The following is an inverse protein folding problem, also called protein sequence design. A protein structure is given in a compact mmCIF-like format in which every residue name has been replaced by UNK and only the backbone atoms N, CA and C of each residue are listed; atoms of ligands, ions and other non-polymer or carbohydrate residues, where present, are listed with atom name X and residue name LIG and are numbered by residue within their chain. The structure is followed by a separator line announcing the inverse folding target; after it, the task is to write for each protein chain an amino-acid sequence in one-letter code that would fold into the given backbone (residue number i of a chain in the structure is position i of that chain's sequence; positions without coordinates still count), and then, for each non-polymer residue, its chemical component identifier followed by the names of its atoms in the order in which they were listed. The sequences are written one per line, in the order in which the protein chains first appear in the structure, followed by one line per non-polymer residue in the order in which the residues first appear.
data_IF_336819497495
#
_entry.id   IF_336819497495
#
_cell.length_a   1.000
_cell.length_b   1.000
_cell.length_c   1.000
_cell.angle_alpha   90.00
_cell.angle_beta   90.00
_cell.angle_gamma   90.00
#
_symmetry.space_group_name_H-M   'P 1'
#
loop_
_entity.id
_entity.type
_entity.pdbx_description
1 polymer ?
#
# COMPACT_ATOMS: atom_id res chain seq x y z
N UNK A 1 -7.84 -44.06 -2.55
CA UNK A 1 -6.73 -43.01 -3.05
C UNK A 1 -5.53 -44.06 -1.94
N UNK A 2 -4.55 -43.68 -2.61
CA UNK A 2 -2.82 -44.56 -1.92
C UNK A 2 -2.98 -43.45 -0.70
N UNK A 3 -2.16 -44.65 0.60
CA UNK A 3 -1.53 -43.94 1.52
C UNK A 3 -0.98 -42.58 1.39
N UNK A 4 0.01 -42.60 0.51
CA UNK A 4 0.61 -41.55 0.34
C UNK A 4 0.18 -40.61 -0.62
N UNK A 5 -0.71 -40.46 -0.75
CA UNK A 5 -1.74 -39.16 -1.40
C UNK A 5 -2.78 -38.64 -0.15
N UNK A 6 -2.93 -39.50 1.04
CA UNK A 6 -3.32 -39.07 2.23
C UNK A 6 -2.56 -37.71 2.95
N UNK A 7 -1.39 -38.75 2.88
CA UNK A 7 -0.35 -37.90 3.44
C UNK A 7 -0.03 -36.28 2.69
N UNK A 8 -0.08 -36.51 1.64
CA UNK A 8 0.07 -35.49 0.69
C UNK A 8 -0.69 -34.48 0.80
N UNK A 9 -2.22 -34.86 0.81
CA UNK A 9 -3.33 -33.91 1.10
C UNK A 9 -2.96 -32.95 2.24
N UNK A 10 -3.05 -34.05 3.42
CA UNK A 10 -2.85 -33.24 4.80
C UNK A 10 -1.64 -32.26 4.51
N UNK A 11 -0.74 -32.87 4.50
CA UNK A 11 0.82 -31.59 4.21
C UNK A 11 0.09 -30.34 3.30
N UNK A 12 -0.58 -30.56 2.58
CA UNK A 12 -1.30 -29.46 1.72
C UNK A 12 -1.92 -28.47 2.07
N UNK A 13 -2.63 -29.28 3.19
CA UNK A 13 -4.11 -28.58 3.95
C UNK A 13 -3.87 -27.95 4.96
N UNK A 14 -2.26 -28.59 5.67
CA UNK A 14 -2.20 -27.26 6.49
C UNK A 14 -1.11 -26.42 5.77
N UNK A 15 -0.47 -26.74 5.70
CA UNK A 15 0.20 -25.90 4.26
C UNK A 15 -0.80 -24.34 3.78
N UNK A 16 -2.33 -24.76 3.71
CA UNK A 16 -3.33 -24.37 2.43
C UNK A 16 -3.57 -22.97 3.97
N UNK A 17 -3.76 -23.59 5.52
CA UNK A 17 -4.37 -23.02 6.32
C UNK A 17 -3.21 -22.16 7.19
N UNK A 18 -1.79 -22.35 6.96
CA UNK A 18 -0.97 -21.21 7.21
C UNK A 18 -0.97 -19.90 6.43
N UNK A 19 -1.17 -20.40 5.40
CA UNK A 19 -1.26 -19.35 3.95
C UNK A 19 -2.28 -18.29 4.18
N UNK A 20 -3.44 -19.15 4.48
CA UNK A 20 -4.36 -18.19 4.74
C UNK A 20 -4.59 -17.28 5.38
N UNK A 21 -3.96 -17.58 6.96
CA UNK A 21 -3.79 -16.68 8.30
C UNK A 21 -2.85 -15.74 7.78
N UNK A 22 -1.86 -16.09 7.09
CA UNK A 22 -0.74 -15.07 6.72
C UNK A 22 -1.06 -14.49 5.95
N UNK A 23 -2.24 -14.50 4.53
CA UNK A 23 -2.67 -13.54 4.00
C UNK A 23 -3.43 -12.51 4.87
N UNK A 24 -4.23 -12.89 5.19
CA UNK A 24 -5.50 -12.46 5.90
C UNK A 24 -4.80 -11.09 6.64
N UNK A 25 -3.85 -11.68 7.30
CA UNK A 25 -2.87 -10.97 8.43
C UNK A 25 -2.07 -9.51 7.62
N UNK A 26 -1.67 -9.98 6.39
CA UNK A 26 -1.04 -8.69 4.90
C UNK A 26 -1.96 -8.23 4.67
N UNK A 27 -3.01 -8.51 4.51
CA UNK A 27 -4.31 -7.87 3.90
C UNK A 27 -4.73 -6.88 5.38
N UNK A 28 -4.50 -7.23 6.72
CA UNK A 28 -4.98 -6.47 7.06
C UNK A 28 -4.07 -5.38 7.82
N UNK A 29 -3.09 -5.55 7.46
CA UNK A 29 -1.44 -4.60 7.40
C UNK A 29 -1.81 -3.50 6.60
N UNK A 30 -1.92 -3.94 5.06
CA UNK A 30 -1.56 -2.75 3.90
C UNK A 30 -2.65 -2.25 4.18
N UNK A 31 -4.32 -2.39 4.79
CA UNK A 31 -5.28 -1.80 5.30
C UNK A 31 -4.85 -0.35 6.01
N UNK A 32 -4.17 -0.73 7.25
CA UNK A 32 -3.65 0.08 8.31
C UNK A 32 -2.73 0.80 8.07
N UNK A 33 -2.03 0.36 6.84
CA UNK A 33 -0.70 1.41 5.85
C UNK A 33 -1.61 2.26 5.55
N UNK A 34 -2.74 1.71 4.13
CA UNK A 34 -3.36 2.71 3.29
C UNK A 34 -4.18 3.85 4.48
N UNK A 35 -4.98 3.55 5.27
CA UNK A 35 -5.89 4.35 6.18
C UNK A 35 -4.10 5.82 7.08
N UNK A 36 -2.81 4.90 7.43
CA UNK A 36 -2.02 5.69 7.96
C UNK A 36 -1.45 6.82 6.94
N UNK A 37 -1.03 6.57 5.36
CA UNK A 37 -0.72 7.16 3.92
C UNK A 37 -1.81 8.27 4.03
N UNK A 38 -3.01 8.28 3.84
CA UNK A 38 -3.89 9.07 3.83
C UNK A 38 -4.41 10.28 5.16
N UNK A 39 -3.65 9.54 6.45
CA UNK A 39 -3.90 10.45 7.82
C UNK A 39 -3.03 11.45 7.29
N UNK A 40 -1.51 11.24 7.00
CA UNK A 40 -0.25 11.83 6.78
C UNK A 40 -0.51 13.06 5.27
N UNK A 41 -1.03 12.26 4.71
CA UNK A 41 -1.40 13.43 3.01
C UNK A 41 -2.57 14.08 3.57
N UNK A 42 -3.51 14.47 4.60
CA UNK A 42 -4.49 14.96 4.81
C UNK A 42 -3.63 16.09 5.60
N UNK A 43 -2.66 15.78 6.78
CA UNK A 43 -1.38 16.56 7.64
C UNK A 43 -1.07 17.40 6.48
N UNK A 44 -0.22 16.83 5.08
CA UNK A 44 0.70 17.59 4.61
C UNK A 44 -0.20 18.07 3.75
N UNK A 45 -1.69 18.45 3.68
CA UNK A 45 -2.59 19.25 2.63
C UNK A 45 -2.70 20.10 3.58
N UNK A 46 -3.00 20.30 4.76
CA UNK A 46 -3.07 20.95 6.12
C UNK A 46 -1.48 22.30 5.90
N UNK A 47 -0.44 21.64 5.50
CA UNK A 47 0.47 22.20 5.91
C UNK A 47 0.64 23.34 4.67
N UNK A 48 0.62 22.67 3.67
CA UNK A 48 0.46 23.17 2.30
C UNK A 48 -0.81 24.86 2.55
N UNK A 49 -2.10 24.17 3.14
CA UNK A 49 -2.87 25.37 2.92
C UNK A 49 -2.29 26.42 4.12
N UNK A 50 -1.99 26.21 5.56
CA UNK A 50 -1.41 26.94 6.42
C UNK A 50 -0.26 26.39 6.93
N UNK A 51 0.99 26.75 6.37
CA UNK A 51 2.50 26.78 6.79
C UNK A 51 2.87 26.90 7.90
N UNK A 52 3.13 26.00 8.77
CA UNK A 52 3.66 26.07 9.86
C UNK A 52 2.87 26.13 11.11
N UNK A 53 1.61 25.05 10.87
CA UNK A 53 0.45 25.04 11.68
C UNK A 53 0.95 23.47 12.60
N UNK A 54 1.36 22.64 11.97
CA UNK A 54 1.94 21.67 12.59
C UNK A 54 2.79 21.58 12.98
N UNK A 55 4.54 22.53 12.78
CA UNK A 55 5.45 22.67 13.88
C UNK A 55 4.91 23.67 14.95
N UNK A 56 3.92 24.23 14.93
CA UNK A 56 3.32 25.18 16.20
C UNK A 56 2.94 23.93 17.02
N UNK A 57 1.73 22.96 16.39
CA UNK A 57 1.39 21.96 17.63
C UNK A 57 1.98 21.18 18.11
N UNK A 58 3.49 20.64 17.32
CA UNK A 58 4.36 19.68 17.74
C UNK A 58 5.17 20.61 18.77
N UNK A 59 5.78 21.81 18.53
CA UNK A 59 6.29 22.82 19.69
C UNK A 59 5.94 22.87 20.90
N UNK A 60 4.39 23.15 20.76
CA UNK A 60 3.39 23.56 21.65
C UNK A 60 3.44 21.91 22.44
N UNK A 61 3.60 20.72 21.91
CA UNK A 61 3.31 19.78 22.87
C UNK A 61 4.48 19.42 23.36
N UNK A 62 5.92 19.42 22.34
CA UNK A 62 7.30 19.59 23.58
C UNK A 62 7.37 20.35 24.45
N UNK A 63 6.96 21.97 24.63
CA UNK A 63 7.04 22.32 25.85
C UNK A 63 6.38 22.10 26.85
N UNK A 64 5.15 20.97 25.90
CA UNK A 64 4.04 20.63 27.15
C UNK A 64 4.84 19.18 27.96
N UNK A 65 5.66 18.97 27.27
CA UNK A 65 6.37 17.31 28.55
C UNK A 65 7.65 17.67 28.54
N UNK A 66 8.56 18.59 27.94
CA UNK A 66 10.06 19.10 28.15
C UNK A 66 10.08 19.87 29.03
N UNK A 67 9.40 20.76 29.38
CA UNK A 67 9.09 22.01 30.39
C UNK A 67 9.48 23.20 29.53
N UNK A 68 9.10 24.04 30.35
CA UNK A 68 9.14 25.82 29.20
C UNK A 68 10.45 26.38 29.22
N UNK A 69 11.58 25.54 30.10
CA UNK A 69 13.34 25.67 29.85
C UNK A 69 13.69 24.97 28.43
N UNK A 70 13.40 23.72 27.92
CA UNK A 70 13.61 23.57 26.25
C UNK A 70 13.88 24.73 25.47
N UNK A 71 15.22 24.87 24.92
CA UNK A 71 15.38 25.82 23.88
C UNK A 71 15.17 25.33 22.35
N UNK A 72 14.98 23.71 22.82
CA UNK A 72 14.13 22.64 21.42
C UNK A 72 13.31 23.58 20.36
N UNK A 73 13.56 23.85 19.76
CA UNK A 73 12.43 24.65 18.61
C UNK A 73 12.86 23.87 17.47
N UNK A 74 11.66 22.61 16.93
CA UNK A 74 11.62 22.04 15.53
C UNK A 74 11.09 23.34 14.43
N UNK A 75 12.01 23.62 13.37
CA UNK A 75 11.43 24.29 12.29
C UNK A 75 10.56 24.26 11.69
N UNK A 76 10.06 24.84 11.00
CA UNK A 76 8.65 23.73 10.03
C UNK A 76 9.33 23.02 8.82
N UNK A 77 10.26 23.51 8.22
CA UNK A 77 11.46 22.81 7.19
C UNK A 77 11.64 21.36 7.81
N UNK A 78 12.33 21.55 8.75
CA UNK A 78 12.67 19.64 9.67
C UNK A 78 11.58 19.31 9.39
N UNK A 79 10.17 19.76 9.95
CA UNK A 79 8.97 18.75 10.46
C UNK A 79 8.61 18.54 8.89
N UNK A 80 8.79 19.57 7.72
CA UNK A 80 8.13 18.82 6.17
C UNK A 80 8.85 18.01 5.92
N UNK A 81 10.25 17.78 5.87
CA UNK A 81 11.11 16.73 5.52
C UNK A 81 11.13 15.37 6.17
N UNK A 82 10.40 15.58 7.49
CA UNK A 82 10.31 14.48 8.28
C UNK A 82 9.01 13.40 8.11
N UNK A 83 7.78 14.96 7.53
CA UNK A 83 6.55 14.01 7.19
C UNK A 83 7.01 13.54 5.65
N UNK A 84 8.32 14.23 4.59
CA UNK A 84 7.89 13.32 3.62
C UNK A 84 8.59 12.30 3.59
N UNK A 85 9.65 11.96 4.35
CA UNK A 85 10.26 11.07 4.69
C UNK A 85 9.41 9.86 5.41
N UNK A 86 8.68 10.25 6.27
CA UNK A 86 7.69 9.32 6.45
C UNK A 86 6.54 8.83 5.52
N UNK A 87 6.63 9.50 4.54
CA UNK A 87 5.50 9.40 3.22
C UNK A 87 6.17 8.18 2.99
N UNK A 88 7.11 8.23 2.28
CA UNK A 88 8.03 7.62 1.82
C UNK A 88 8.06 6.14 1.91
N UNK A 89 8.78 5.99 3.51
CA UNK A 89 8.49 5.02 3.98
C UNK A 89 6.85 4.35 4.56
N UNK A 90 6.08 5.02 4.72
CA UNK A 90 4.66 4.11 4.69
C UNK A 90 4.60 3.59 3.36
N UNK A 91 4.57 4.32 2.20
CA UNK A 91 4.49 4.06 0.75
C UNK A 91 5.20 3.17 0.38
N UNK A 92 6.89 2.95 0.60
CA UNK A 92 7.50 1.43 0.15
C UNK A 92 6.92 -0.05 1.04
N UNK A 93 6.43 0.38 2.14
CA UNK A 93 5.82 -0.68 3.49
C UNK A 93 4.35 -0.79 2.31
N UNK A 94 3.44 0.15 2.14
CA UNK A 94 2.37 -0.29 1.58
C UNK A 94 2.30 -0.85 -0.05
N UNK A 95 3.07 -0.46 -0.67
CA UNK A 95 3.57 -1.46 -1.69
C UNK A 95 3.95 -2.62 -2.36
N UNK A 96 5.15 -2.96 -1.40
CA UNK A 96 5.54 -4.25 -0.62
C UNK A 96 4.72 -5.14 -0.09
N UNK A 97 3.56 -4.59 0.62
CA UNK A 97 2.59 -5.63 1.28
C UNK A 97 1.37 -5.82 0.26
N UNK A 98 1.18 -4.87 -0.69
CA UNK A 98 -0.07 -4.98 -1.84
C UNK A 98 0.82 -6.32 -2.94
N UNK A 99 1.74 -6.09 -3.02
CA UNK A 99 2.67 -7.17 -3.75
C UNK A 99 2.38 -8.44 -3.43
N UNK A 100 2.67 -8.76 -2.06
CA UNK A 100 3.01 -10.13 -1.26
C UNK A 100 1.80 -10.61 -1.42
N UNK A 101 0.06 -9.78 -1.10
CA UNK A 101 -0.78 -9.94 -0.51
C UNK A 101 -1.13 -10.55 -2.10
N UNK A 102 -0.64 -9.72 -3.43
CA UNK A 102 -1.15 -10.68 -4.63
C UNK A 102 -0.69 -12.56 -5.13
N UNK A 103 1.02 -12.12 -5.12
CA UNK A 103 1.46 -13.06 -4.73
C UNK A 103 0.75 -14.55 -4.00
N UNK A 104 0.71 -14.44 -2.86
CA UNK A 104 0.23 -14.92 -2.01
C UNK A 104 -1.22 -15.83 -1.89
N UNK A 105 -2.04 -14.73 -2.79
CA UNK A 105 -3.28 -15.24 -3.47
C UNK A 105 -3.36 -16.21 -4.90
N UNK A 106 -2.03 -15.75 -5.59
CA UNK A 106 -2.12 -16.85 -6.62
C UNK A 106 -1.73 -18.51 -6.53
N UNK A 107 -0.63 -18.44 -5.22
CA UNK A 107 -0.06 -19.21 -4.61
C UNK A 107 -0.86 -20.09 -3.92
N UNK A 108 -1.89 -19.91 -3.26
CA UNK A 108 -3.35 -20.15 -2.50
C UNK A 108 -4.17 -20.50 -3.58
N UNK A 109 -4.25 -20.86 -4.36
CA UNK A 109 -4.97 -20.84 -6.07
C UNK A 109 -4.29 -21.83 -6.65
N UNK A 110 -3.08 -21.98 -6.57
CA UNK A 110 -2.35 -22.97 -6.91
C UNK A 110 -1.94 -24.62 -5.96
N UNK A 111 -1.83 -24.44 -4.60
CA UNK A 111 -2.26 -25.27 -3.96
C UNK A 111 -3.47 -25.62 -3.55
N UNK A 112 -4.56 -25.10 -3.78
CA UNK A 112 -6.23 -25.33 -3.99
C UNK A 112 -6.89 -26.13 -5.37
N UNK A 113 -5.52 -25.78 -6.23
CA UNK A 113 -5.87 -26.84 -7.40
C UNK A 113 -5.19 -28.08 -7.18
N UNK A 114 -4.05 -28.50 -6.73
CA UNK A 114 -3.03 -29.39 -6.39
C UNK A 114 -4.39 -30.46 -5.51
N UNK A 115 -4.79 -29.71 -4.20
CA UNK A 115 -5.83 -29.85 -3.41
C UNK A 115 -6.98 -30.99 -3.95
N UNK A 116 -7.70 -30.24 -4.96
CA UNK A 116 -8.80 -30.68 -5.96
C UNK A 116 -8.31 -31.92 -6.66
N UNK A 117 -6.99 -31.82 -7.32
CA UNK A 117 -6.50 -32.81 -7.82
C UNK A 117 -6.39 -34.09 -7.33
N UNK A 118 -5.73 -34.39 -6.14
CA UNK A 118 -5.48 -35.58 -5.26
C UNK A 118 -7.25 -35.61 -4.79
N UNK A 119 -7.99 -34.83 -4.45
CA UNK A 119 -9.05 -35.00 -3.33
C UNK A 119 -10.53 -35.40 -4.62
N UNK A 120 -10.30 -35.14 -5.73
CA UNK A 120 -11.13 -35.62 -7.20
C UNK A 120 -12.14 -34.79 -7.12
N UNK A 121 -12.51 -33.72 -6.10
CA UNK A 121 -13.44 -32.87 -6.04
C UNK A 121 -13.28 -31.09 -5.68
N UNK A 122 -14.27 -30.28 -6.43
CA UNK A 122 -13.73 -29.31 -5.95
C UNK A 122 -14.09 -28.91 -4.56
N UNK A 123 -13.87 -29.40 -3.87
CA UNK A 123 -14.54 -29.40 -2.12
C UNK A 123 -13.92 -28.41 -1.58
N UNK A 124 -12.38 -27.55 -2.00
CA UNK A 124 -11.74 -27.07 -1.09
C UNK A 124 -12.06 -25.85 -2.00
N UNK A 125 -12.63 -24.70 -2.19
CA UNK A 125 -12.79 -23.76 -3.08
C UNK A 125 -12.99 -22.63 -2.55
N UNK A 126 -12.95 -22.32 -1.03
CA UNK A 126 -13.47 -21.47 -0.21
C UNK A 126 -12.62 -19.81 -0.29
N UNK A 127 -11.78 -20.19 -0.59
CA UNK A 127 -10.36 -19.09 -0.56
C UNK A 127 -10.53 -18.48 -1.98
N UNK A 128 -9.80 -18.93 -3.18
CA UNK A 128 -9.29 -18.84 -4.29
C UNK A 128 -10.53 -18.47 -5.30
N UNK A 129 -11.49 -19.76 -5.56
CA UNK A 129 -12.63 -20.11 -6.18
C UNK A 129 -13.65 -19.21 -5.81
N UNK A 130 -14.04 -19.25 -4.87
CA UNK A 130 -15.61 -18.46 -4.08
C UNK A 130 -14.67 -16.87 -4.20
N UNK A 131 -13.74 -16.45 -4.64
CA UNK A 131 -13.02 -14.89 -4.53
C UNK A 131 -13.60 -14.60 -5.86
N UNK A 132 -13.08 -15.45 -7.19
CA UNK A 132 -13.95 -15.14 -8.01
C UNK A 132 -15.40 -15.27 -8.63
N UNK A 133 -16.52 -16.00 -7.91
CA UNK A 133 -17.31 -16.37 -8.17
C UNK A 133 -18.33 -15.57 -7.82
N UNK A 134 -19.49 -15.37 -8.49
CA UNK A 134 -20.45 -14.07 -8.40
C UNK A 134 -21.24 -14.55 -6.50
N UNK A 135 -21.04 -15.38 -6.13
CA UNK A 135 -21.88 -15.40 -4.94
C UNK A 135 -21.43 -16.65 -3.95
N UNK A 136 -19.86 -16.69 -4.15
CA UNK A 136 -18.92 -16.92 -3.21
C UNK A 136 -19.35 -18.89 -3.82
N UNK A 137 -19.53 -19.19 -4.20
CA UNK A 137 -20.12 -20.63 -4.15
C UNK A 137 -19.28 -21.56 -5.70
N UNK A 138 -18.43 -22.00 -5.49
CA UNK A 138 -17.95 -23.37 -6.86
C UNK A 138 -18.45 -23.00 -7.98
N UNK A 139 -19.68 -23.52 -8.18
CA UNK A 139 -20.49 -23.57 -9.31
C UNK A 139 -21.48 -22.45 -9.45
N UNK A 140 -21.08 -20.80 -9.15
CA UNK A 140 -21.74 -19.91 -9.51
C UNK A 140 -20.90 -19.53 -10.54
N UNK A 141 -21.04 -18.66 -11.53
CA UNK A 141 -20.15 -18.01 -12.58
C UNK A 141 -18.95 -17.56 -11.99
N UNK A 142 -17.75 -17.73 -12.92
CA UNK A 142 -17.04 -17.21 -12.46
C UNK A 142 -16.68 -15.77 -12.27
N UNK A 143 -17.66 -14.54 -12.27
CA UNK A 143 -17.86 -13.20 -12.00
C UNK A 143 -18.33 -13.12 -10.68
N UNK A 144 -17.01 -12.12 -10.49
CA UNK A 144 -17.05 -11.28 -9.11
C UNK A 144 -17.86 -10.25 -8.93
N UNK A 145 -18.89 -9.54 -7.81
CA UNK A 145 -20.06 -8.79 -7.82
C UNK A 145 -18.68 -7.01 -8.22
N UNK A 146 -19.50 -6.42 -9.04
CA UNK A 146 -19.12 -4.96 -9.56
C UNK A 146 -18.30 -4.75 -8.51
N UNK A 147 -19.02 -4.40 -7.15
CA UNK A 147 -18.48 -3.43 -6.05
C UNK A 147 -16.99 -4.33 -6.06
N UNK A 148 -17.13 -5.36 -5.82
CA UNK A 148 -15.72 -6.24 -5.03
C UNK A 148 -14.48 -6.29 -6.09
N UNK A 149 -15.26 -6.20 -7.85
CA UNK A 149 -14.07 -6.17 -8.46
C UNK A 149 -13.33 -4.19 -8.40
N UNK A 150 -13.81 -3.42 -8.14
CA UNK A 150 -13.95 -2.02 -8.19
C UNK A 150 -11.97 -1.88 -7.14
N UNK A 151 -12.24 -3.06 -5.74
CA UNK A 151 -11.38 -2.39 -4.82
C UNK A 151 -10.05 -2.81 -5.50
N UNK A 152 -10.02 -3.97 -6.32
CA UNK A 152 -8.70 -3.97 -6.84
C UNK A 152 -8.02 -2.79 -7.66
N UNK A 153 -8.72 -1.78 -8.70
CA UNK A 153 -8.36 -1.15 -9.52
C UNK A 153 -7.97 0.62 -8.80
N UNK A 154 -9.16 0.19 -7.41
CA UNK A 154 -8.77 1.37 -6.27
C UNK A 154 -7.05 1.44 -5.85
N UNK A 155 -6.88 -0.10 -4.98
CA UNK A 155 -5.69 -0.11 -4.24
C UNK A 155 -4.16 0.17 -5.15
N UNK A 156 -4.53 -0.04 -6.36
CA UNK A 156 -3.66 -0.72 -7.70
C UNK A 156 -3.50 0.81 -8.75
N UNK A 157 -4.30 1.70 -9.06
CA UNK A 157 -4.39 2.90 -10.19
C UNK A 157 -4.60 3.23 -9.30
N UNK A 158 -6.08 3.98 -8.53
CA UNK A 158 -6.44 5.26 -8.39
C UNK A 158 -5.01 5.54 -7.18
N UNK A 159 -5.31 4.89 -6.06
CA UNK A 159 -4.32 5.26 -5.18
C UNK A 159 -3.03 5.85 -5.50
N UNK A 160 -2.12 5.18 -6.48
CA UNK A 160 -0.68 5.85 -7.14
C UNK A 160 -1.14 6.87 -7.91
N UNK A 161 -2.38 7.01 -8.44
CA UNK A 161 -2.51 8.22 -9.32
C UNK A 161 -2.72 9.13 -8.55
N UNK A 162 -3.45 9.19 -8.13
CA UNK A 162 -3.88 10.40 -6.75
C UNK A 162 -3.07 10.93 -6.24
N UNK A 163 -1.75 9.78 -5.58
CA UNK A 163 -0.65 10.20 -4.71
C UNK A 163 0.28 10.71 -5.83
N UNK A 164 0.49 10.67 -6.59
CA UNK A 164 1.60 10.97 -8.06
C UNK A 164 1.17 12.89 -7.82
N UNK A 165 -0.64 12.74 -8.34
CA UNK A 165 -1.15 13.94 -8.66
C UNK A 165 -1.19 14.94 -7.48
N UNK A 166 -0.80 14.25 -5.98
CA UNK A 166 -0.85 15.04 -4.78
C UNK A 166 0.96 15.45 -4.95
N UNK A 167 2.08 14.52 -4.85
CA UNK A 167 3.42 15.01 -5.07
C UNK A 167 3.45 15.77 -6.27
N UNK A 168 3.04 15.58 -7.30
CA UNK A 168 3.26 16.34 -8.46
C UNK A 168 2.83 18.30 -7.82
N UNK A 169 1.54 18.37 -7.35
CA UNK A 169 0.91 19.60 -6.82
C UNK A 169 1.64 20.46 -5.73
N UNK A 170 2.42 19.34 -5.02
CA UNK A 170 2.74 19.69 -3.41
C UNK A 170 4.34 20.19 -3.59
N UNK A 171 5.13 19.24 -4.80
CA UNK A 171 6.37 20.00 -5.49
C UNK A 171 6.33 21.70 -6.18
N UNK A 172 4.94 21.57 -7.23
CA UNK A 172 4.38 22.83 -7.58
C UNK A 172 4.92 23.58 -6.82
N UNK A 173 3.64 23.56 -5.40
CA UNK A 173 3.54 24.55 -4.88
C UNK A 173 4.94 25.30 -4.04
N UNK A 174 5.24 24.46 -3.40
CA UNK A 174 6.82 24.49 -2.88
C UNK A 174 7.50 25.11 -3.35
N UNK A 175 7.56 24.98 -4.48
CA UNK A 175 8.85 25.76 -5.71
C UNK A 175 8.17 27.22 -6.13
N UNK A 176 6.92 27.83 -6.62
CA UNK A 176 6.71 29.33 -6.35
C UNK A 176 6.66 29.66 -5.48
N UNK A 177 6.62 29.08 -4.34
CA UNK A 177 6.81 29.97 -2.88
C UNK A 177 8.46 29.91 -2.89
N UNK A 178 9.62 29.57 -3.23
CA UNK A 178 10.49 29.43 -3.20
C UNK A 178 11.06 30.42 -4.07
N UNK A 179 10.36 30.42 -5.24
CA UNK A 179 10.75 31.90 -6.36
C UNK A 179 10.72 32.98 -5.90
N UNK A 180 9.40 33.30 -4.97
CA UNK A 180 9.30 34.52 -4.34
C UNK A 180 10.15 34.94 -3.42
N UNK A 181 10.86 34.01 -2.50
CA UNK A 181 11.95 34.07 -1.48
C UNK A 181 12.95 33.93 -2.12
N UNK A 182 13.55 35.17 -2.79
CA UNK A 182 14.80 35.82 -3.36
C UNK A 182 16.20 34.94 -1.76
N UNK A 183 16.77 34.05 -1.67
CA UNK A 183 18.23 34.05 -1.33
C UNK A 183 18.21 33.41 0.08
N UNK A 184 17.67 32.39 0.40
CA UNK A 184 17.92 31.04 1.13
C UNK A 184 17.38 29.84 0.71
N UNK A 185 18.15 28.90 -0.06
CA UNK A 185 17.81 27.59 -0.13
C UNK A 185 18.18 26.83 1.24
N UNK A 186 17.47 26.68 1.88
CA UNK A 186 17.51 25.92 2.72
C UNK A 186 17.43 24.08 2.59
N UNK A 187 18.48 23.86 2.85
CA UNK A 187 18.86 22.30 2.81
C UNK A 187 17.63 21.30 2.58
N UNK A 188 16.62 21.44 3.43
CA UNK A 188 15.63 21.19 3.52
C UNK A 188 14.38 20.50 2.19
N UNK A 189 14.32 21.94 1.33
CA UNK A 189 13.76 21.91 0.11
C UNK A 189 14.38 21.12 -1.12
N UNK A 190 15.59 20.91 -0.59
CA UNK A 190 16.28 20.24 -2.07
C UNK A 190 16.43 19.04 -1.31
N UNK A 191 16.20 18.32 -0.05
CA UNK A 191 15.56 16.98 0.77
C UNK A 191 14.42 16.67 -0.09
N UNK A 192 13.30 17.57 0.61
CA UNK A 192 11.72 17.28 -0.10
C UNK A 192 12.04 16.66 -1.57
N UNK A 193 12.26 18.05 -2.36
CA UNK A 193 12.16 17.31 -3.74
C UNK A 193 13.20 15.95 -4.57
N UNK A 194 13.96 15.90 -3.76
CA UNK A 194 14.44 14.83 -3.54
C UNK A 194 13.46 13.83 -3.38
N UNK A 195 13.15 13.11 -2.28
CA UNK A 195 12.06 12.48 -1.95
C UNK A 195 10.81 12.18 -2.45
N UNK A 196 10.65 13.67 -3.11
CA UNK A 196 9.65 13.64 -4.38
C UNK A 196 9.76 12.85 -5.51
N UNK A 197 11.14 12.82 -6.20
CA UNK A 197 11.19 12.56 -7.25
C UNK A 197 11.18 10.93 -7.20
N UNK A 198 11.90 10.38 -5.73
CA UNK A 198 12.29 9.05 -5.65
C UNK A 198 10.66 8.34 -5.44
N UNK A 199 9.56 8.96 -4.53
CA UNK A 199 8.39 8.91 -4.29
C UNK A 199 7.69 8.57 -5.83
N UNK A 200 7.69 9.73 -7.00
CA UNK A 200 7.01 9.22 -7.97
C UNK A 200 7.39 8.96 -8.70
N UNK A 201 9.21 7.96 -8.87
CA UNK A 201 9.80 6.85 -9.51
C UNK A 201 9.19 5.40 -9.10
N UNK A 202 8.86 5.55 -7.52
CA UNK A 202 8.52 4.37 -7.13
C UNK A 202 6.83 4.09 -7.64
N UNK A 203 6.27 5.12 -7.37
CA UNK A 203 4.95 5.29 -7.34
C UNK A 203 4.76 4.31 -9.26
N UNK A 204 5.79 4.84 -10.35
CA UNK A 204 5.90 4.52 -11.81
C UNK A 204 6.10 3.20 -11.88
N UNK A 205 7.26 2.89 -11.32
CA UNK A 205 7.40 1.02 -11.03
C UNK A 205 6.41 0.34 -10.19
N UNK A 206 5.74 0.80 -9.56
CA UNK A 206 4.69 0.35 -8.80
C UNK A 206 3.56 -0.29 -10.31
N UNK A 207 3.15 0.99 -10.32
CA UNK A 207 1.91 0.45 -11.62
C UNK A 207 2.47 -0.29 -13.10
N UNK A 208 3.79 0.08 -12.65
CA UNK A 208 4.17 -0.48 -14.17
C UNK A 208 4.45 -2.06 -14.18
N UNK A 209 4.72 -2.46 -12.95
CA UNK A 209 4.73 -3.74 -12.24
C UNK A 209 3.35 -4.60 -12.33
N UNK A 210 2.42 -4.17 -11.72
CA UNK A 210 1.22 -4.67 -12.14
C UNK A 210 0.79 -4.50 -13.46
N UNK A 211 0.70 -3.70 -14.14
CA UNK A 211 0.58 -3.31 -15.57
C UNK A 211 1.32 -4.81 -16.47
N UNK A 212 2.34 -4.91 -16.03
CA UNK A 212 3.14 -5.92 -16.97
C UNK A 212 2.58 -7.46 -16.32
N UNK A 213 2.21 -7.55 -14.92
CA UNK A 213 1.64 -9.07 -14.20
C UNK A 213 0.40 -9.39 -15.14
N UNK A 214 -0.51 -8.16 -15.14
CA UNK A 214 -1.60 -8.03 -15.69
C UNK A 214 -1.84 -8.79 -17.37
N UNK A 215 -0.81 -8.24 -17.79
CA UNK A 215 -0.32 -8.69 -19.60
C UNK A 215 0.16 -10.10 -19.92
N UNK A 216 0.80 -10.45 -18.89
CA UNK A 216 1.06 -12.03 -18.51
C UNK A 216 -0.19 -13.20 -18.57
N UNK A 217 -1.14 -12.84 -17.29
CA UNK A 217 -2.00 -13.34 -17.14
C UNK A 217 -3.01 -13.55 -18.69
N UNK A 218 -3.18 -12.36 -19.46
CA UNK A 218 -3.94 -12.54 -20.22
C UNK A 218 -4.00 -13.35 -21.22
N UNK A 219 -2.32 -13.86 -21.11
CA UNK A 219 -1.49 -14.16 -22.30
C UNK A 219 -1.43 -16.20 -22.24
N UNK A 220 -1.86 -16.27 -20.91
CA UNK A 220 -1.81 -17.59 -20.32
C UNK A 220 -3.41 -17.80 -20.19
N UNK A 221 -4.12 -17.39 -20.59
CA UNK A 221 -5.27 -17.67 -20.84
C UNK A 221 -6.14 -18.01 -21.66
#
# INVERSE_FOLDING_TARGET
MKDGDVKRAELLMDHYKDTSQLIQTHWAIRNRLFLFVLILLSFMALELTNPGSIAAIVNEYLKKYLGDQSKMTLSFDLISSVLWFLLLSLVIQYYQRSINVDRRFRYMQNIEEQLCEILGENTITREGLSYKTLNGRPDAPKTRPWFLRMVGPIYTYIFPVLLSVFICYKIYKENIALSESKLQHDVSDGFNIFIGVILFVFNVLYVYWNLCEKSKERSST
#
